data_IF_414087903353
#
_entry.id   IF_414087903353
#
_cell.length_a   1.000
_cell.length_b   1.000
_cell.length_c   1.000
_cell.angle_alpha   90.00
_cell.angle_beta   90.00
_cell.angle_gamma   90.00
#
_symmetry.space_group_name_H-M   'P 1'
#
loop_
_entity.id
_entity.type
_entity.pdbx_description
1 polymer ?
#
# COMPACT_ATOMS: atom_id res chain seq x y z
N UNK A 1 13.30 32.06 1.81
CA UNK A 1 11.53 32.49 1.57
C UNK A 1 11.05 31.22 2.15
N UNK A 2 11.05 30.91 3.25
CA UNK A 2 9.62 29.61 3.90
C UNK A 2 8.34 30.56 3.84
N UNK A 3 7.12 30.09 2.93
CA UNK A 3 6.03 30.52 3.16
C UNK A 3 5.44 30.23 4.91
N UNK A 4 5.28 30.76 5.55
CA UNK A 4 4.77 30.94 6.66
C UNK A 4 3.10 29.70 6.09
N UNK A 5 3.21 28.36 6.54
CA UNK A 5 1.80 27.50 5.97
C UNK A 5 0.89 27.78 7.37
N UNK A 6 -0.16 28.68 7.12
CA UNK A 6 -1.13 28.74 8.09
C UNK A 6 -2.29 27.78 8.77
N UNK A 7 -2.65 27.37 9.60
CA UNK A 7 -3.11 26.32 10.24
C UNK A 7 -4.33 26.45 9.37
N UNK A 8 -5.34 27.59 8.47
CA UNK A 8 -6.52 27.35 7.80
C UNK A 8 -5.85 26.66 6.33
N UNK A 9 -4.53 27.11 6.08
CA UNK A 9 -4.00 26.58 4.43
C UNK A 9 -3.91 24.83 4.65
N UNK A 10 -3.54 24.45 5.78
CA UNK A 10 -3.66 23.06 6.04
C UNK A 10 -4.95 22.07 6.21
N UNK A 11 -5.70 22.77 6.83
CA UNK A 11 -7.53 22.60 6.69
C UNK A 11 -7.91 22.50 5.25
N UNK A 12 -7.75 23.20 4.96
CA UNK A 12 -8.59 23.38 3.52
C UNK A 12 -8.01 22.65 2.33
N UNK A 13 -6.44 22.25 2.36
CA UNK A 13 -6.24 21.28 2.00
C UNK A 13 -6.41 19.89 2.24
N UNK A 14 -6.77 19.34 3.41
CA UNK A 14 -7.32 18.44 3.98
C UNK A 14 -8.67 17.98 3.51
N UNK A 15 -9.84 19.24 3.41
CA UNK A 15 -11.13 19.27 2.94
C UNK A 15 -11.31 18.87 1.78
N UNK A 16 -10.28 19.62 0.94
CA UNK A 16 -10.49 19.06 -0.84
C UNK A 16 -10.07 18.40 -0.64
N UNK A 17 -9.03 17.69 -0.26
CA UNK A 17 -8.82 16.03 -0.27
C UNK A 17 -9.48 14.65 0.58
N UNK A 18 -10.25 15.34 1.16
CA UNK A 18 -11.38 14.71 1.28
C UNK A 18 -12.38 14.70 0.77
N UNK A 19 -13.07 15.68 0.17
CA UNK A 19 -13.95 15.70 -1.04
C UNK A 19 -13.37 14.85 -2.52
N UNK A 20 -12.24 15.09 -2.32
CA UNK A 20 -11.83 14.17 -4.14
C UNK A 20 -12.29 12.63 -3.74
N UNK A 21 -12.29 11.84 -2.39
CA UNK A 21 -12.51 10.34 -2.06
C UNK A 21 -13.80 10.36 -1.36
N UNK A 22 -14.96 11.16 -1.93
CA UNK A 22 -16.33 11.29 -1.03
C UNK A 22 -17.24 10.55 -1.69
N UNK A 23 -16.70 9.10 -2.43
CA UNK A 23 -18.02 8.45 -2.80
C UNK A 23 -18.37 7.94 -2.04
N UNK A 24 -19.73 8.12 -1.95
CA UNK A 24 -21.05 7.16 -0.94
C UNK A 24 -21.98 6.53 -1.71
N UNK A 25 -22.27 5.38 -1.70
CA UNK A 25 -23.22 4.65 -2.41
C UNK A 25 -23.73 3.38 -1.37
N UNK A 26 -25.09 2.93 -2.19
CA UNK A 26 -25.23 1.32 -1.88
C UNK A 26 -24.65 0.23 -1.96
N UNK A 27 -25.19 -0.75 -1.74
CA UNK A 27 -23.77 -1.96 -1.45
C UNK A 27 -24.52 -2.35 -3.10
N UNK A 28 -25.58 -1.94 -3.98
CA UNK A 28 -25.89 -2.80 -5.26
C UNK A 28 -24.90 -1.83 -6.28
N UNK A 29 -24.93 -0.29 -5.93
CA UNK A 29 -23.88 0.51 -6.61
C UNK A 29 -22.44 -0.18 -6.78
N UNK A 30 -21.97 -0.64 -5.35
CA UNK A 30 -20.49 -1.27 -5.12
C UNK A 30 -20.74 -2.74 -6.09
N UNK A 31 -21.37 -3.28 -5.98
CA UNK A 31 -21.59 -4.42 -6.64
C UNK A 31 -21.44 -4.54 -8.36
N UNK A 32 -21.79 -3.49 -8.90
CA UNK A 32 -21.91 -3.04 -10.06
C UNK A 32 -20.41 -2.89 -10.23
N UNK A 33 -19.62 -2.16 -9.22
CA UNK A 33 -18.12 -1.26 -10.04
C UNK A 33 -17.70 -3.07 -9.64
N UNK A 34 -17.82 -3.79 -8.44
CA UNK A 34 -17.03 -4.74 -8.84
C UNK A 34 -16.87 -5.72 -9.33
N UNK A 35 -18.31 -6.31 -10.39
CA UNK A 35 -18.97 -6.84 -11.65
C UNK A 35 -18.19 -6.12 -12.69
N UNK A 36 -18.02 -4.72 -12.49
CA UNK A 36 -17.13 -3.92 -13.91
C UNK A 36 -15.85 -3.98 -13.66
N UNK A 37 -15.30 -3.80 -12.91
CA UNK A 37 -13.63 -4.01 -12.42
C UNK A 37 -13.51 -5.33 -11.27
N UNK A 38 -13.28 -6.53 -11.41
CA UNK A 38 -13.08 -7.24 -10.02
C UNK A 38 -11.58 -6.90 -9.60
N UNK A 39 -10.89 -5.64 -9.97
CA UNK A 39 -9.66 -5.52 -9.15
C UNK A 39 -10.38 -5.17 -8.03
N UNK A 40 -11.31 -4.18 -7.71
CA UNK A 40 -11.87 -3.31 -6.83
C UNK A 40 -12.09 -4.32 -5.33
N UNK A 41 -12.58 -5.65 -5.70
CA UNK A 41 -12.75 -6.26 -4.90
C UNK A 41 -11.25 -7.42 -4.25
N UNK A 42 -10.16 -6.97 -4.88
CA UNK A 42 -9.08 -8.05 -4.50
C UNK A 42 -8.32 -7.92 -2.69
N UNK A 43 -8.15 -9.01 -2.66
CA UNK A 43 -7.49 -9.33 -1.58
C UNK A 43 -6.48 -8.67 -0.67
N UNK A 44 -6.31 -8.16 0.63
CA UNK A 44 -5.29 -7.47 1.13
C UNK A 44 -4.08 -7.60 0.70
N UNK A 45 -3.40 -8.74 0.71
CA UNK A 45 -2.18 -8.86 -0.15
C UNK A 45 -1.89 -8.50 -1.05
N UNK A 46 -2.92 -8.66 -2.37
CA UNK A 46 -2.78 -8.15 -3.61
C UNK A 46 -2.70 -6.75 -3.88
N UNK A 47 -3.60 -6.00 -2.59
CA UNK A 47 -3.34 -4.39 -2.67
C UNK A 47 -2.17 -3.79 -2.08
N UNK A 48 -1.57 -4.70 -0.88
CA UNK A 48 0.03 -4.62 -0.79
C UNK A 48 0.76 -4.57 -1.49
N UNK A 49 0.52 -6.09 -2.18
CA UNK A 49 1.68 -6.02 -3.38
C UNK A 49 1.90 -4.75 -4.60
N UNK A 50 0.81 -4.60 -5.02
CA UNK A 50 0.40 -3.87 -5.68
C UNK A 50 0.90 -2.14 -5.68
N UNK A 51 0.57 -2.04 -4.01
CA UNK A 51 1.25 -0.95 -3.52
C UNK A 51 2.57 -0.75 -3.50
N UNK A 52 3.08 -1.77 -3.13
CA UNK A 52 4.44 -1.83 -3.65
C UNK A 52 5.56 -2.18 -4.86
N UNK A 53 4.73 -2.30 -5.60
CA UNK A 53 4.82 -2.61 -6.96
C UNK A 53 4.62 -1.01 -7.88
N UNK A 54 3.86 -0.29 -7.53
CA UNK A 54 3.62 1.17 -7.76
C UNK A 54 5.05 2.03 -7.97
N UNK A 55 6.03 1.64 -6.95
CA UNK A 55 7.25 2.51 -7.30
C UNK A 55 8.08 2.01 -8.09
N UNK A 56 7.36 1.08 -8.72
CA UNK A 56 8.28 0.03 -9.60
C UNK A 56 9.12 -0.50 -8.87
N UNK A 57 9.98 -1.81 -10.20
CA UNK A 57 11.21 -2.10 -9.57
C UNK A 57 12.35 -2.53 -10.63
N UNK A 58 13.61 -2.91 -10.58
CA UNK A 58 14.58 -2.89 -11.58
C UNK A 58 15.55 -4.27 -11.06
N UNK A 59 16.29 -4.83 -11.98
CA UNK A 59 17.42 -5.92 -11.66
C UNK A 59 18.81 -5.24 -11.96
N UNK A 60 19.50 -5.74 -11.11
CA UNK A 60 20.99 -4.79 -11.22
C UNK A 60 21.73 -5.88 -12.18
N UNK A 61 23.16 -5.27 -12.52
CA UNK A 61 24.05 -5.96 -13.11
C UNK A 61 24.49 -6.84 -12.43
N UNK A 62 23.95 -7.20 -10.92
CA UNK A 62 24.23 -8.60 -10.66
C UNK A 62 23.30 -9.96 -10.42
N UNK A 63 22.07 -9.20 -10.83
CA UNK A 63 20.68 -10.52 -11.21
C UNK A 63 19.99 -9.98 -10.29
N UNK A 64 20.18 -9.39 -9.44
CA UNK A 64 19.34 -8.94 -7.90
C UNK A 64 18.53 -7.88 -8.19
N UNK A 65 16.60 -8.74 -8.17
CA UNK A 65 15.74 -7.61 -8.25
C UNK A 65 15.81 -6.83 -7.07
N UNK A 66 15.47 -5.55 -7.55
CA UNK A 66 15.22 -4.58 -6.55
C UNK A 66 14.36 -3.41 -6.15
N UNK A 67 13.50 -2.82 -5.19
CA UNK A 67 12.38 -2.35 -5.56
C UNK A 67 12.51 -0.98 -5.24
N UNK A 68 12.15 0.07 -5.74
CA UNK A 68 12.43 1.43 -5.60
C UNK A 68 11.21 1.73 -4.23
N UNK A 69 10.71 1.35 -4.05
CA UNK A 69 9.99 2.04 -2.34
C UNK A 69 10.73 1.73 -1.82
N UNK A 70 12.27 1.34 -1.81
CA UNK A 70 13.06 1.19 -0.36
C UNK A 70 14.53 1.32 -1.16
N UNK A 71 14.90 1.93 -2.50
CA UNK A 71 15.87 2.51 -2.87
C UNK A 71 16.09 3.41 -2.13
N UNK A 72 17.35 3.71 -2.20
CA UNK A 72 18.11 5.14 -1.16
C UNK A 72 17.28 4.92 0.64
N UNK A 73 16.69 4.19 0.75
CA UNK A 73 16.19 4.41 2.46
C UNK A 73 16.64 3.10 3.63
N UNK A 74 16.66 1.89 2.22
CA UNK A 74 17.11 0.60 2.85
C UNK A 74 18.53 0.11 2.01
N UNK A 75 19.66 -0.37 2.49
CA UNK A 75 20.80 -0.81 2.61
C UNK A 75 21.27 -2.30 2.82
N UNK A 76 21.99 -3.16 2.22
CA UNK A 76 22.59 -4.11 2.34
C UNK A 76 20.86 -5.31 2.76
N UNK A 77 19.62 -5.25 2.61
CA UNK A 77 18.38 -6.06 2.63
C UNK A 77 17.70 -6.50 1.35
N UNK A 78 18.79 -6.51 0.63
CA UNK A 78 18.12 -7.02 -1.00
C UNK A 78 17.34 -8.40 -0.85
N UNK A 79 18.15 -9.28 -0.30
CA UNK A 79 17.40 -10.85 -0.25
C UNK A 79 16.03 -10.60 0.96
N UNK A 80 16.29 -9.87 2.05
CA UNK A 80 15.06 -10.06 3.04
C UNK A 80 13.82 -9.53 2.55
N UNK A 81 13.98 -8.19 1.48
CA UNK A 81 13.35 -7.10 1.28
C UNK A 81 12.59 -8.29 -0.06
N UNK A 82 13.45 -9.06 -1.06
CA UNK A 82 12.67 -10.02 -1.75
C UNK A 82 11.73 -10.78 -1.14
N UNK A 83 12.23 -11.57 -0.05
CA UNK A 83 11.13 -12.22 -0.01
C UNK A 83 9.92 -12.01 0.92
N UNK A 84 10.41 -10.70 1.55
CA UNK A 84 8.52 -9.84 1.74
C UNK A 84 7.88 -9.59 0.61
N UNK A 85 8.51 -8.70 -0.51
CA UNK A 85 7.95 -8.85 -1.55
C UNK A 85 6.96 -10.05 -2.51
N UNK A 86 7.76 -11.12 -2.37
CA UNK A 86 7.61 -12.78 -3.01
C UNK A 86 6.55 -13.45 -1.92
N UNK A 87 6.36 -12.98 -0.50
CA UNK A 87 5.24 -13.16 0.05
C UNK A 87 4.05 -12.60 -0.43
N UNK A 88 3.61 -11.47 -0.65
CA UNK A 88 2.61 -10.72 -0.95
C UNK A 88 2.35 -11.25 -2.32
N UNK A 89 3.16 -11.41 -3.12
CA UNK A 89 3.27 -11.68 -4.59
C UNK A 89 2.74 -13.52 -4.88
N UNK A 90 2.95 -13.80 -3.87
CA UNK A 90 2.97 -15.66 -3.44
C UNK A 90 1.12 -15.48 -2.97
N UNK A 91 0.57 -14.32 -2.02
CA UNK A 91 -0.43 -14.68 -1.31
C UNK A 91 -1.39 -13.93 -1.86
N UNK A 92 -1.01 -13.06 -3.01
CA UNK A 92 -1.83 -11.95 -4.09
C UNK A 92 -2.41 -13.08 -4.97
N UNK A 93 -1.62 -14.38 -4.96
CA UNK A 93 -2.35 -15.01 -5.86
C UNK A 93 -3.37 -16.98 -5.49
N UNK A 94 -3.68 -16.13 -4.68
CA UNK A 94 -4.36 -17.11 -3.71
C UNK A 94 -4.02 -18.54 -2.99
N UNK A 95 -3.08 -18.34 -2.75
CA UNK A 95 -2.12 -19.61 -2.72
C UNK A 95 -1.85 -20.00 -0.82
N UNK A 96 -1.16 -20.86 -0.55
CA UNK A 96 -1.50 -21.23 1.00
C UNK A 96 -0.45 -20.35 2.01
N UNK A 97 0.41 -19.62 1.50
CA UNK A 97 1.42 -18.49 1.90
C UNK A 97 0.43 -17.17 2.89
N UNK A 98 -0.38 -17.12 1.98
CA UNK A 98 -1.58 -15.99 2.93
C UNK A 98 -1.98 -16.19 4.15
N UNK A 99 -2.04 -17.64 4.49
CA UNK A 99 -2.48 -18.55 5.65
C UNK A 99 -1.63 -18.00 6.86
N UNK A 100 -0.35 -17.63 6.70
CA UNK A 100 0.80 -17.64 7.38
C UNK A 100 0.99 -16.37 7.93
N UNK A 101 1.73 -16.02 9.23
CA UNK A 101 2.03 -14.65 9.51
C UNK A 101 3.35 -14.73 9.20
N UNK A 102 3.32 -13.41 8.84
CA UNK A 102 4.48 -12.95 8.42
C UNK A 102 5.25 -12.31 9.43
N UNK A 103 6.40 -12.87 9.78
CA UNK A 103 7.15 -12.11 10.92
C UNK A 103 8.36 -11.42 10.87
N UNK A 104 8.89 -10.61 11.13
CA UNK A 104 10.24 -9.52 11.05
C UNK A 104 11.06 -9.50 12.28
N UNK A 105 11.78 -10.92 12.35
CA UNK A 105 13.18 -10.67 13.21
C UNK A 105 13.91 -10.39 12.93
N UNK A 106 15.42 -9.94 13.65
CA UNK A 106 16.29 -9.36 13.95
C UNK A 106 16.71 -8.41 15.16
N UNK A 107 18.40 -8.43 15.15
CA UNK A 107 18.71 -7.66 15.85
C UNK A 107 18.25 -5.96 16.33
N UNK A 108 18.37 -4.69 17.43
CA UNK A 108 17.52 -3.98 17.37
C UNK A 108 18.42 -3.15 16.07
N UNK A 109 17.67 -1.83 15.51
CA UNK A 109 17.81 -1.38 14.78
C UNK A 109 18.28 -1.88 13.53
N UNK A 110 17.80 -2.85 12.83
CA UNK A 110 17.63 -3.92 11.69
C UNK A 110 16.53 -2.63 10.77
N UNK A 111 16.34 -2.21 10.61
CA UNK A 111 15.40 -1.60 10.19
C UNK A 111 13.86 -2.09 9.84
N UNK A 112 13.65 -2.96 10.68
CA UNK A 112 12.25 -3.69 10.42
C UNK A 112 11.31 -3.08 10.37
N UNK A 113 10.88 -2.02 11.20
CA UNK A 113 10.07 -1.13 11.46
C UNK A 113 9.99 -0.27 10.18
N UNK A 114 11.24 0.46 10.19
CA UNK A 114 11.31 1.29 8.87
C UNK A 114 10.79 0.63 7.67
N UNK A 115 11.13 -0.67 7.09
CA UNK A 115 10.27 -1.19 6.13
C UNK A 115 8.75 -1.58 6.27
N UNK A 116 8.31 -1.87 7.34
CA UNK A 116 6.78 -1.61 7.52
C UNK A 116 6.53 -0.27 7.43
N UNK A 117 7.08 0.85 7.71
CA UNK A 117 6.44 2.15 7.68
C UNK A 117 6.93 2.22 5.97
N UNK A 118 7.42 2.28 5.29
CA UNK A 118 7.84 2.24 4.33
C UNK A 118 6.57 1.63 3.15
N UNK A 119 6.47 0.05 3.62
CA UNK A 119 5.01 -0.51 3.05
C UNK A 119 3.76 0.31 3.75
N UNK A 120 3.31 0.93 4.53
CA UNK A 120 2.50 1.61 4.81
C UNK A 120 2.03 2.80 4.56
N UNK A 121 3.23 3.74 4.07
CA UNK A 121 3.26 4.80 3.29
C UNK A 121 3.08 4.28 1.70
N UNK A 122 3.34 3.34 1.41
CA UNK A 122 3.35 2.68 -0.18
C UNK A 122 1.65 2.72 -0.48
N UNK A 123 1.16 2.19 0.62
CA UNK A 123 -0.50 1.64 0.64
C UNK A 123 -0.98 2.76 0.89
N UNK A 124 -1.03 4.40 1.31
CA UNK A 124 -1.37 5.34 1.80
C UNK A 124 -0.94 5.72 0.42
N UNK A 125 -0.22 6.06 -0.39
CA UNK A 125 -0.13 6.68 -1.50
C UNK A 125 -0.88 6.12 -2.42
N UNK A 126 -1.11 4.78 -2.67
CA UNK A 126 -1.58 4.20 -3.64
C UNK A 126 -3.02 4.22 -3.72
N UNK A 127 -3.48 4.26 -1.88
CA UNK A 127 -4.91 4.37 -1.80
C UNK A 127 -5.63 5.62 -2.63
N UNK A 128 -4.70 6.53 -2.58
CA UNK A 128 -4.60 7.85 -3.53
C UNK A 128 -4.88 7.94 -4.87
N UNK A 129 -4.86 6.50 -5.48
CA UNK A 129 -4.44 6.74 -7.06
C UNK A 129 -5.80 5.57 -7.34
N UNK A 130 -6.68 6.07 -8.56
CA UNK A 130 -7.91 5.19 -8.83
C UNK A 130 -7.70 3.40 -9.08
N UNK A 131 -6.32 3.17 -9.78
CA UNK A 131 -6.39 1.74 -9.08
C UNK A 131 -6.02 1.10 -7.63
N UNK A 132 -6.02 2.24 -6.42
CA UNK A 132 -5.66 2.00 -5.21
C UNK A 132 -7.15 2.16 -4.84
N UNK A 133 -7.95 2.42 -5.04
CA UNK A 133 -9.18 3.06 -4.64
C UNK A 133 -10.10 1.75 -3.22
N UNK A 134 -9.77 1.93 -2.10
CA UNK A 134 -10.51 1.02 -1.18
C UNK A 134 -12.09 1.96 -0.46
N UNK A 135 -12.65 0.89 -0.80
CA UNK A 135 -14.53 1.59 -0.10
C UNK A 135 -14.40 1.03 1.08
N UNK A 136 -14.88 1.59 1.79
CA UNK A 136 -16.13 0.99 3.63
C UNK A 136 -16.85 1.15 3.32
N UNK A 137 -17.53 0.27 4.95
CA UNK A 137 -18.76 0.60 4.75
C UNK A 137 -18.87 1.70 5.73
N UNK A 138 -19.96 2.75 5.58
CA UNK A 138 -20.30 3.76 6.66
C UNK A 138 -20.75 3.37 7.58
N UNK A 139 -19.90 4.16 8.73
CA UNK A 139 -20.60 3.87 10.02
C UNK A 139 -20.16 2.68 10.58
N UNK A 140 -19.33 1.60 10.04
CA UNK A 140 -18.72 0.48 10.58
C UNK A 140 -17.63 1.03 11.68
N UNK A 141 -17.68 0.54 12.82
CA UNK A 141 -16.09 1.01 13.63
C UNK A 141 -15.58 0.69 13.23
N UNK A 142 -15.26 -0.37 12.43
CA UNK A 142 -14.00 -1.79 11.54
C UNK A 142 -13.32 -0.47 11.14
N UNK A 143 -14.21 0.29 10.18
CA UNK A 143 -13.64 0.91 9.07
C UNK A 143 -13.01 0.16 7.80
N UNK A 144 -14.05 -1.26 8.08
CA UNK A 144 -14.44 -2.30 6.51
C UNK A 144 -14.71 -1.99 5.39
#
# INVERSE_FOLDING_TARGET
MTSKVTIESIIAEAERESERYSWVGTFEQYLRMVVEDPARSRLSHAYVYEAIMASGSHVTQEGDRTYNLFQDKIFGLVDPLGRIVEYFASSAQRFEVRKRILLLIGPPASGKSTVVELIKRAVEAFSKTDKGTAYAIKGCPMQE
#
